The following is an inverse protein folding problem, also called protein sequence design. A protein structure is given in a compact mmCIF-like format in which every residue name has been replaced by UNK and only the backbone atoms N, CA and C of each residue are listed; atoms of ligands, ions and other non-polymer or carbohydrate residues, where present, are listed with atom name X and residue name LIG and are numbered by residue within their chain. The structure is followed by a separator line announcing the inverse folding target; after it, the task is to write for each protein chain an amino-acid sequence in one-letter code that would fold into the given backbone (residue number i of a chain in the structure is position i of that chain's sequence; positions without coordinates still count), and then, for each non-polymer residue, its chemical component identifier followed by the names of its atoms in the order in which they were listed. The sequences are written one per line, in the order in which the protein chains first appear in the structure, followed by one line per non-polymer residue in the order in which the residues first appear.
data_IF_366742670207
#
_entry.id   IF_366742670207
#
_cell.length_a   1.000
_cell.length_b   1.000
_cell.length_c   1.000
_cell.angle_alpha   90.00
_cell.angle_beta   90.00
_cell.angle_gamma   90.00
#
_symmetry.space_group_name_H-M   'P 1'
#
loop_
_entity.id
_entity.type
_entity.pdbx_description
1 polymer ?
#
# COMPACT_ATOMS: atom_id res chain seq x y z
N UNK A 1 -5.35 -0.72 38.32
CA UNK A 1 -5.07 -0.13 36.80
C UNK A 1 -4.35 1.25 36.14
N UNK A 2 -3.25 1.44 36.09
CA UNK A 2 -2.89 2.80 35.77
C UNK A 2 -3.66 3.17 34.60
N UNK A 3 -4.39 3.77 34.66
CA UNK A 3 -4.72 5.05 33.59
C UNK A 3 -3.69 5.25 32.53
N UNK A 4 -3.72 4.97 31.48
CA UNK A 4 -2.79 5.58 30.06
C UNK A 4 -2.93 7.03 30.12
N UNK A 5 -1.57 7.33 29.87
CA UNK A 5 -1.27 8.97 29.93
C UNK A 5 -2.55 9.19 28.58
N UNK A 6 -2.75 10.76 28.55
CA UNK A 6 -4.04 10.85 27.40
C UNK A 6 -2.96 11.29 26.12
N UNK A 7 -3.74 10.62 24.94
CA UNK A 7 -2.86 10.39 23.36
C UNK A 7 -3.32 12.30 23.68
N UNK A 8 -2.00 12.71 22.93
CA UNK A 8 -1.78 14.05 22.44
C UNK A 8 -1.09 14.07 20.89
N UNK A 9 -0.79 13.36 20.71
CA UNK A 9 0.03 13.01 19.20
C UNK A 9 -0.05 12.17 18.45
N UNK A 10 -0.67 11.69 17.50
CA UNK A 10 -0.74 10.96 16.31
C UNK A 10 0.08 11.09 15.17
N UNK A 11 0.82 10.34 14.62
CA UNK A 11 1.56 10.05 13.91
C UNK A 11 1.19 9.79 12.52
N UNK A 12 1.06 9.72 11.34
CA UNK A 12 0.53 8.60 9.97
C UNK A 12 1.84 9.09 9.06
N UNK A 13 2.48 7.72 8.71
CA UNK A 13 3.21 7.48 7.52
C UNK A 13 2.82 6.02 6.48
N UNK A 14 2.98 6.91 5.17
CA UNK A 14 2.84 5.80 4.06
C UNK A 14 4.26 5.41 3.55
N UNK A 15 4.20 3.58 3.39
CA UNK A 15 5.39 3.08 3.59
C UNK A 15 5.35 2.02 1.89
N UNK A 16 6.59 1.71 0.90
CA UNK A 16 6.60 0.77 0.26
C UNK A 16 6.47 1.31 -1.38
N UNK A 17 5.69 0.12 -2.00
CA UNK A 17 5.32 0.25 -3.17
C UNK A 17 3.72 1.27 -2.91
N UNK A 18 3.38 2.02 -3.89
CA UNK A 18 1.97 3.10 -4.24
C UNK A 18 1.02 1.48 -4.32
N UNK A 19 -0.20 1.98 -3.58
CA UNK A 19 -1.60 0.84 -3.69
C UNK A 19 -2.53 2.38 -4.12
N UNK A 20 -3.80 2.04 -5.02
CA UNK A 20 -5.13 2.43 -5.07
C UNK A 20 -5.76 2.61 -3.83
N UNK A 21 -5.16 2.93 -2.17
CA UNK A 21 -5.74 3.00 -1.04
C UNK A 21 -5.35 4.30 -0.41
N UNK A 22 -3.83 5.22 -0.58
CA UNK A 22 -3.28 5.55 0.17
C UNK A 22 -3.83 7.09 0.74
N UNK A 23 -4.08 7.66 0.06
CA UNK A 23 -4.94 8.63 -0.42
C UNK A 23 -5.92 8.84 1.17
N UNK A 24 -6.86 7.50 0.75
CA UNK A 24 -8.37 7.38 1.28
C UNK A 24 -7.65 6.99 2.35
N UNK A 25 -7.10 6.33 2.56
CA UNK A 25 -6.60 5.84 4.42
C UNK A 25 -6.15 6.69 5.02
N UNK A 26 -5.48 7.64 4.63
CA UNK A 26 -5.05 9.08 5.45
C UNK A 26 -5.89 9.54 5.84
N UNK A 27 -6.90 10.10 4.37
CA UNK A 27 -8.57 10.59 4.71
C UNK A 27 -9.35 9.91 5.82
N UNK A 28 -9.39 8.82 5.52
CA UNK A 28 -10.27 8.06 7.00
C UNK A 28 -9.56 7.92 8.45
N UNK A 29 -8.35 8.20 8.36
CA UNK A 29 -7.45 8.21 9.49
C UNK A 29 -7.88 9.40 10.11
N UNK A 30 -7.23 11.04 9.58
CA UNK A 30 -7.79 12.04 9.62
C UNK A 30 -9.42 12.19 10.08
N UNK A 31 -10.28 11.88 9.40
CA UNK A 31 -12.02 12.04 9.38
C UNK A 31 -12.38 11.25 10.91
N UNK A 32 -11.77 9.94 11.22
CA UNK A 32 -11.72 9.18 12.79
C UNK A 32 -10.89 9.98 13.73
N UNK A 33 -10.06 10.49 13.49
CA UNK A 33 -9.67 11.20 14.86
C UNK A 33 -10.31 12.56 15.15
N UNK A 34 -10.78 13.01 13.71
CA UNK A 34 -11.50 14.33 13.97
C UNK A 34 -12.52 14.17 14.92
N UNK A 35 -13.38 13.12 14.71
CA UNK A 35 -14.71 12.87 15.16
C UNK A 35 -14.68 12.13 16.93
N UNK A 36 -13.38 11.16 17.04
CA UNK A 36 -13.09 10.88 18.74
C UNK A 36 -11.90 11.29 19.48
N UNK A 37 -11.45 12.12 19.05
CA UNK A 37 -10.31 12.72 19.66
C UNK A 37 -9.81 14.23 19.05
N UNK A 38 -10.39 14.91 19.19
CA UNK A 38 -10.48 16.69 18.17
C UNK A 38 -8.92 17.35 19.05
N UNK A 39 -9.41 17.02 20.08
CA UNK A 39 -7.45 17.76 20.68
C UNK A 39 -6.77 17.57 20.81
N UNK A 40 -6.54 16.10 20.09
CA UNK A 40 -5.30 15.67 19.54
C UNK A 40 -4.49 16.00 18.07
N UNK A 41 -3.70 16.46 18.37
CA UNK A 41 -2.73 16.91 16.94
C UNK A 41 -2.36 15.20 16.57
N UNK A 42 -2.10 15.98 15.17
CA UNK A 42 -1.77 14.64 13.81
C UNK A 42 -0.74 15.30 12.65
N UNK A 43 -0.03 14.56 13.04
CA UNK A 43 1.45 14.77 12.59
C UNK A 43 1.19 13.83 11.56
N UNK A 44 1.84 14.06 9.51
CA UNK A 44 2.46 12.94 8.54
C UNK A 44 3.69 13.44 8.85
N UNK A 45 4.29 12.32 8.44
CA UNK A 45 5.62 11.91 8.18
C UNK A 45 5.67 12.00 6.54
N UNK A 46 6.32 13.08 5.69
CA UNK A 46 6.39 12.75 4.59
C UNK A 46 7.52 11.74 4.31
N UNK A 47 7.19 11.00 2.72
CA UNK A 47 8.07 9.89 2.54
C UNK A 47 8.00 8.69 3.28
N UNK A 48 7.55 8.81 4.13
CA UNK A 48 7.06 7.40 5.12
C UNK A 48 8.31 7.67 6.13
N UNK A 49 9.04 6.32 6.24
CA UNK A 49 10.47 6.42 6.77
C UNK A 49 11.49 7.53 6.51
N UNK A 50 11.39 7.92 5.24
CA UNK A 50 11.86 9.05 5.03
C UNK A 50 12.42 10.11 5.98
N UNK A 51 10.71 10.39 6.03
CA UNK A 51 10.59 11.62 7.02
C UNK A 51 10.90 11.77 8.40
N UNK A 52 10.61 10.06 8.95
CA UNK A 52 10.90 9.99 10.05
C UNK A 52 12.18 9.95 10.51
N UNK A 53 13.33 10.00 9.73
CA UNK A 53 14.27 9.76 9.88
C UNK A 53 14.96 10.83 9.94
N UNK A 54 14.71 12.08 8.94
CA UNK A 54 14.50 13.24 8.98
C UNK A 54 14.08 14.29 9.41
N UNK A 55 12.97 13.91 10.58
CA UNK A 55 12.37 14.95 11.16
C UNK A 55 10.95 15.19 10.75
N UNK A 56 10.78 15.32 9.27
CA UNK A 56 10.04 15.59 8.04
C UNK A 56 8.70 15.47 8.01
N UNK A 57 7.91 16.46 9.04
CA UNK A 57 6.43 16.14 8.78
C UNK A 57 5.75 17.20 8.55
N UNK A 58 4.47 17.01 8.28
CA UNK A 58 3.44 17.76 8.04
C UNK A 58 2.35 17.88 9.21
N UNK A 59 1.99 19.01 9.80
CA UNK A 59 0.67 19.17 10.66
C UNK A 59 -0.25 19.21 10.18
N UNK A 60 -1.83 18.19 10.27
CA UNK A 60 -3.06 18.21 9.80
C UNK A 60 -3.71 19.45 10.74
N UNK A 61 -3.57 20.26 9.73
CA UNK A 61 -4.65 21.52 10.62
C UNK A 61 -5.87 21.34 10.41
N UNK A 62 -6.63 22.47 10.43
CA UNK A 62 -8.09 22.85 10.65
C UNK A 62 -8.65 22.72 8.92
N UNK A 63 -7.93 23.29 8.60
CA UNK A 63 -7.86 24.14 6.91
C UNK A 63 -7.80 22.26 6.16
N UNK A 64 -6.89 21.82 6.52
CA UNK A 64 -6.82 20.11 5.98
C UNK A 64 -7.73 19.05 6.44
N UNK A 65 -8.45 19.14 7.47
CA UNK A 65 -9.25 19.19 8.10
C UNK A 65 -10.92 18.96 7.81
N UNK A 66 -10.75 20.20 7.35
CA UNK A 66 -11.87 20.25 6.52
C UNK A 66 -12.16 20.40 5.01
N UNK A 67 -11.11 19.65 4.65
CA UNK A 67 -10.91 19.93 2.97
C UNK A 67 -10.22 18.30 2.78
N UNK A 68 -10.21 17.48 3.98
CA UNK A 68 -9.84 15.97 3.57
C UNK A 68 -10.40 15.16 2.80
N UNK A 69 -11.84 15.04 2.77
CA UNK A 69 -12.33 14.16 1.79
C UNK A 69 -12.26 14.29 0.36
N UNK A 70 -11.32 15.14 0.23
CA UNK A 70 -11.38 15.58 -1.57
C UNK A 70 -10.44 14.71 -1.75
N UNK A 71 -9.46 13.56 -0.82
CA UNK A 71 -8.44 12.83 -0.73
C UNK A 71 -9.04 11.35 -1.35
N UNK A 72 -10.47 11.32 -0.93
CA UNK A 72 -10.99 10.19 -1.55
C UNK A 72 -11.54 9.94 -3.06
N UNK A 73 -10.99 11.25 -4.06
CA UNK A 73 -11.12 10.91 -5.24
C UNK A 73 -9.69 10.89 -6.21
N UNK A 74 -8.58 10.86 -5.40
CA UNK A 74 -7.32 10.69 -6.03
C UNK A 74 -6.52 9.41 -5.23
N UNK A 75 -5.75 8.70 -6.66
CA UNK A 75 -4.52 7.61 -5.83
C UNK A 75 -3.52 8.27 -5.86
N UNK A 76 -2.65 7.71 -5.30
CA UNK A 76 -1.32 7.58 -4.75
C UNK A 76 -1.30 8.19 -3.59
N UNK A 77 -0.30 9.01 -2.88
CA UNK A 77 -0.35 9.29 -1.19
C UNK A 77 0.12 10.79 -1.12
N UNK A 78 -1.04 10.92 -0.84
CA UNK A 78 -0.55 13.08 -0.11
C UNK A 78 0.46 13.54 0.64
N UNK A 79 1.25 12.60 1.27
CA UNK A 79 2.25 12.91 2.17
C UNK A 79 3.90 12.08 1.59
N UNK A 80 3.66 11.83 0.27
CA UNK A 80 4.66 11.27 -0.10
C UNK A 80 4.94 9.86 -0.05
N UNK A 81 5.84 9.31 -0.28
CA UNK A 81 5.83 7.59 0.41
C UNK A 81 7.80 7.16 -0.21
N UNK A 82 8.15 6.62 0.31
CA UNK A 82 9.56 6.17 0.02
C UNK A 82 9.62 4.56 0.09
N UNK A 83 10.42 3.87 -0.39
CA UNK A 83 11.09 2.80 -0.11
C UNK A 83 12.58 2.65 0.67
N UNK A 84 12.06 3.50 1.79
CA UNK A 84 13.03 3.45 3.00
C UNK A 84 13.28 2.33 4.02
N UNK A 85 13.90 1.37 3.93
CA UNK A 85 13.75 0.06 4.72
C UNK A 85 15.27 0.39 6.31
N UNK A 86 14.67 0.40 7.60
CA UNK A 86 15.57 0.80 8.85
C UNK A 86 16.50 -0.91 8.58
N UNK A 87 16.43 -1.85 8.24
CA UNK A 87 16.93 -2.36 8.15
C UNK A 87 18.02 -2.82 7.36
N UNK A 88 18.51 -1.92 6.67
CA UNK A 88 19.75 -1.21 5.45
C UNK A 88 20.40 -0.47 5.74
N UNK A 89 21.01 -0.19 7.20
CA UNK A 89 21.97 0.56 7.49
C UNK A 89 22.84 1.23 6.61
N UNK A 90 23.40 0.62 5.97
CA UNK A 90 24.20 1.00 5.03
C UNK A 90 24.09 1.76 3.48
N UNK A 91 22.64 1.55 3.34
CA UNK A 91 22.08 2.34 2.50
C UNK A 91 21.75 3.60 2.89
N UNK A 92 21.46 3.52 3.98
CA UNK A 92 20.93 5.06 4.72
C UNK A 92 21.68 6.13 4.91
N UNK A 93 22.86 5.36 5.17
CA UNK A 93 24.53 6.06 5.67
C UNK A 93 24.91 6.57 4.28
N UNK A 94 24.50 6.03 2.77
CA UNK A 94 25.41 6.40 1.79
C UNK A 94 24.09 6.99 1.19
N UNK A 95 23.48 6.95 1.73
CA UNK A 95 22.00 8.09 1.04
C UNK A 95 22.23 9.82 2.23
N UNK A 96 22.87 9.26 3.49
CA UNK A 96 22.82 10.41 4.71
C UNK A 96 21.81 10.72 5.15
N UNK A 97 21.25 9.38 5.17
CA UNK A 97 20.22 9.77 6.45
C UNK A 97 20.19 9.17 7.90
N UNK A 98 21.25 8.95 8.11
CA UNK A 98 21.43 8.37 9.35
C UNK A 98 23.25 8.34 9.05
N UNK A 99 23.59 8.94 10.38
CA UNK A 99 25.18 8.64 10.40
C UNK A 99 25.70 7.36 10.68
N UNK A 100 27.35 7.60 10.38
CA UNK A 100 27.90 5.90 10.33
C UNK A 100 28.17 6.09 11.80
N UNK A 101 27.96 4.53 11.96
CA UNK A 101 27.76 4.21 13.44
C UNK A 101 26.24 4.01 14.09
N UNK A 102 26.00 4.77 13.67
CA UNK A 102 24.47 4.80 14.18
C UNK A 102 23.56 4.08 13.59
N UNK A 103 22.53 3.09 14.39
CA UNK A 103 21.35 2.15 14.69
C UNK A 103 20.23 3.08 13.86
N UNK A 104 19.90 3.21 12.61
CA UNK A 104 18.81 3.34 11.51
C UNK A 104 17.24 3.10 12.55
N UNK A 105 16.88 2.14 13.10
CA UNK A 105 15.93 2.15 14.63
C UNK A 105 16.04 3.16 15.41
N UNK A 106 16.80 3.06 16.14
CA UNK A 106 17.34 4.19 17.20
C UNK A 106 16.94 5.23 17.12
N UNK A 107 17.63 5.46 15.87
CA UNK A 107 17.46 7.18 15.27
C UNK A 107 16.12 7.52 14.95
N UNK A 108 15.03 6.49 14.48
CA UNK A 108 13.52 6.82 14.41
C UNK A 108 12.91 7.00 15.84
N UNK A 109 13.66 5.78 16.15
CA UNK A 109 12.72 6.13 17.23
C UNK A 109 13.03 7.24 18.23
N UNK A 110 14.01 7.50 18.57
CA UNK A 110 14.50 9.24 19.33
C UNK A 110 13.93 10.40 18.22
N UNK A 111 13.60 10.01 17.44
CA UNK A 111 12.61 11.03 16.55
C UNK A 111 11.48 10.80 16.90
N UNK A 112 10.77 9.49 16.90
CA UNK A 112 9.34 9.41 17.54
C UNK A 112 8.88 10.31 19.19
N UNK A 113 10.02 9.47 20.31
CA UNK A 113 9.81 10.39 21.30
C UNK A 113 10.42 11.66 21.36
N UNK A 114 11.55 12.46 20.64
CA UNK A 114 11.17 13.86 20.46
C UNK A 114 10.02 14.10 19.63
N UNK A 115 9.60 14.12 18.90
CA UNK A 115 8.33 14.16 18.58
C UNK A 115 6.92 13.86 19.14
N UNK A 116 7.34 13.23 20.31
CA UNK A 116 6.41 13.45 21.64
C UNK A 116 4.80 12.18 21.04
N UNK A 117 5.27 11.67 20.03
CA UNK A 117 3.86 10.87 19.46
C UNK A 117 3.84 9.44 20.45
N UNK A 118 2.53 9.45 20.68
CA UNK A 118 1.88 8.54 21.33
C UNK A 118 1.04 7.36 20.71
N UNK A 119 0.63 7.39 19.22
CA UNK A 119 0.28 6.74 18.31
C UNK A 119 0.90 6.53 17.24
N UNK A 120 1.41 5.50 16.42
CA UNK A 120 1.75 5.47 15.32
C UNK A 120 0.92 4.32 14.23
N UNK A 121 0.63 5.70 12.85
CA UNK A 121 0.11 4.85 11.94
C UNK A 121 1.01 4.34 11.04
N UNK A 122 0.75 3.04 10.70
CA UNK A 122 2.11 2.64 9.30
C UNK A 122 0.82 1.88 8.32
N UNK A 123 0.55 3.11 7.36
CA UNK A 123 -0.14 2.50 5.92
C UNK A 123 1.01 2.23 4.61
N UNK A 124 1.43 0.26 5.50
CA UNK A 124 2.44 -0.01 4.47
C UNK A 124 2.19 -2.17 4.40
N UNK A 125 3.21 -2.75 3.49
CA UNK A 125 2.97 -3.93 4.06
C UNK A 125 4.02 -5.04 5.21
N UNK A 126 4.23 -5.84 4.90
CA UNK A 126 4.55 -6.73 5.78
C UNK A 126 5.92 -5.82 6.77
N UNK A 127 6.49 -5.77 6.04
CA UNK A 127 8.15 -5.10 6.09
C UNK A 127 8.17 -3.53 6.89
N UNK A 128 6.55 -3.04 6.50
CA UNK A 128 6.44 -1.78 6.93
C UNK A 128 5.96 -1.90 8.68
N UNK A 129 4.85 -2.72 8.68
CA UNK A 129 4.29 -3.41 9.92
C UNK A 129 4.79 -4.22 11.26
N UNK A 130 6.63 -4.69 10.46
CA UNK A 130 7.39 -5.44 11.26
C UNK A 130 8.52 -4.06 12.04
N UNK A 131 8.53 -3.43 10.75
CA UNK A 131 9.10 -2.12 11.55
C UNK A 131 8.97 -1.24 12.14
N UNK A 132 7.54 -1.53 12.60
CA UNK A 132 6.87 -0.61 13.27
C UNK A 132 6.80 -1.53 14.73
N UNK A 133 6.36 -2.48 14.61
CA UNK A 133 6.60 -3.33 16.06
C UNK A 133 8.20 -3.28 16.90
N UNK A 134 8.95 -3.01 16.06
CA UNK A 134 10.20 -2.99 16.34
C UNK A 134 10.20 -1.66 17.16
N UNK A 135 9.64 -0.61 16.36
CA UNK A 135 9.85 0.91 17.13
C UNK A 135 9.08 0.72 18.14
N UNK A 136 8.33 0.23 18.74
CA UNK A 136 7.69 -0.17 19.61
C UNK A 136 7.68 -0.45 20.90
N UNK A 137 8.60 -2.14 20.64
CA UNK A 137 9.41 -2.70 21.38
C UNK A 137 10.58 -1.92 22.37
N UNK A 138 11.52 -1.07 20.78
CA UNK A 138 12.47 -0.73 21.46
C UNK A 138 11.79 0.67 22.59
N UNK A 139 11.13 2.02 21.85
CA UNK A 139 10.56 2.39 22.84
C UNK A 139 10.37 2.43 24.08
N UNK A 140 9.26 1.00 24.14
CA UNK A 140 8.73 0.54 25.28
C UNK A 140 9.78 0.63 26.65
N UNK A 141 10.81 -0.31 25.86
CA UNK A 141 12.31 -0.31 26.68
C UNK A 141 12.61 0.39 27.35
N UNK A 142 12.35 1.64 26.29
CA UNK A 142 13.23 3.00 27.11
C UNK A 142 12.15 4.11 27.67
N UNK A 143 10.84 3.43 28.54
CA UNK A 143 10.49 4.33 28.75
C UNK A 143 8.94 5.24 28.00
N UNK A 144 9.08 5.15 27.11
CA UNK A 144 8.40 5.44 26.39
C UNK A 144 7.33 4.98 25.50
N UNK A 145 6.01 5.19 26.23
CA UNK A 145 4.97 3.67 25.43
C UNK A 145 4.05 4.50 24.14
N UNK A 146 4.53 3.84 22.99
CA UNK A 146 3.98 3.94 22.37
C UNK A 146 2.73 2.75 21.51
N UNK A 147 1.47 3.53 20.94
CA UNK A 147 0.65 3.08 20.29
C UNK A 147 1.31 2.44 18.90
N UNK A 148 1.43 1.07 18.29
CA UNK A 148 1.25 0.90 16.50
C UNK A 148 0.09 0.52 16.25
N UNK A 149 -0.40 0.87 15.36
CA UNK A 149 -1.77 0.62 14.30
C UNK A 149 -1.45 0.51 12.87
N UNK A 150 -1.26 -0.44 12.87
CA UNK A 150 -0.34 -0.80 11.33
C UNK A 150 -1.70 -1.15 9.96
N UNK A 151 -2.04 -0.63 9.14
CA UNK A 151 -3.16 -0.62 7.66
C UNK A 151 -2.71 -1.17 6.99
N UNK A 152 -2.86 -2.50 6.32
CA UNK A 152 -2.20 -3.63 5.56
C UNK A 152 -2.62 -3.23 4.23
N UNK A 153 -1.27 -2.48 3.78
CA UNK A 153 -1.27 -2.51 2.30
C UNK A 153 -0.63 -2.76 1.16
N UNK A 154 -1.36 -3.45 0.60
CA UNK A 154 -0.24 -4.29 -0.95
C UNK A 154 -1.45 -4.99 -1.87
N UNK A 155 -1.10 -4.75 -3.18
CA UNK A 155 -1.68 -4.65 -4.27
C UNK A 155 -1.44 -6.48 -4.65
N UNK A 156 -0.56 -7.17 -3.83
CA UNK A 156 -0.44 -8.46 -4.15
C UNK A 156 -1.21 -9.31 -3.15
N UNK A 157 -2.44 -9.25 -2.64
CA UNK A 157 -3.14 -9.59 -1.25
C UNK A 157 -2.30 -10.98 -0.48
N UNK A 158 -1.48 -10.35 0.22
CA UNK A 158 0.15 -11.78 0.29
C UNK A 158 0.37 -11.07 2.13
N UNK A 159 -0.62 -10.08 2.54
CA UNK A 159 -0.26 -9.91 4.25
C UNK A 159 -1.16 -11.36 5.15
N UNK A 160 -0.48 -12.18 6.04
CA UNK A 160 -1.06 -12.72 6.88
C UNK A 160 -1.47 -12.71 8.15
N UNK A 161 -2.49 -12.50 8.55
CA UNK A 161 -3.68 -13.72 8.24
C UNK A 161 -5.12 -12.76 7.80
N UNK A 162 -4.59 -11.57 7.11
CA UNK A 162 -5.92 -10.62 6.78
C UNK A 162 -6.50 -11.50 5.68
N UNK A 163 -7.95 -11.27 5.25
CA UNK A 163 -8.21 -11.62 3.93
C UNK A 163 -8.15 -10.84 3.11
N UNK A 164 -7.80 -9.51 3.12
CA UNK A 164 -8.03 -8.14 2.13
C UNK A 164 -6.57 -7.28 2.64
N UNK A 165 -6.23 -7.27 1.87
CA UNK A 165 -5.59 -6.08 2.33
C UNK A 165 -5.77 -4.72 1.41
N UNK A 166 -5.31 -3.39 1.62
CA UNK A 166 -5.94 -2.28 1.19
C UNK A 166 -5.11 -1.99 -0.20
N UNK A 167 -6.19 -1.62 -1.31
CA UNK A 167 -5.47 -1.38 -2.60
C UNK A 167 -5.85 -2.74 -3.76
N UNK A 168 -5.56 -3.86 -3.41
CA UNK A 168 -5.77 -5.01 -4.14
C UNK A 168 -6.82 -5.27 -4.97
N UNK A 169 -8.01 -4.85 -4.23
CA UNK A 169 -9.63 -5.02 -5.23
C UNK A 169 -9.21 -4.28 -6.39
N UNK A 170 -9.26 -2.68 -6.52
CA UNK A 170 -8.68 -1.51 -7.19
C UNK A 170 -7.88 -2.08 -8.16
N UNK A 171 -6.97 -2.50 -7.93
CA UNK A 171 -5.95 -3.19 -8.50
C UNK A 171 -5.91 -4.07 -9.53
N UNK A 172 -6.51 -5.04 -9.06
CA UNK A 172 -7.33 -5.98 -9.85
C UNK A 172 -8.56 -5.36 -10.85
N UNK A 173 -9.44 -4.86 -10.49
CA UNK A 173 -10.32 -4.30 -11.41
C UNK A 173 -9.76 -3.36 -12.28
N UNK A 174 -8.54 -2.72 -12.46
CA UNK A 174 -8.10 -1.70 -12.96
C UNK A 174 -6.84 -2.58 -13.89
N UNK A 175 -6.50 -3.56 -13.72
CA UNK A 175 -5.71 -4.39 -14.50
C UNK A 175 -7.05 -5.40 -15.95
N UNK A 176 -8.25 -5.81 -14.79
CA UNK A 176 -8.86 -6.46 -15.78
C UNK A 176 -9.09 -5.42 -16.74
N UNK A 177 -9.87 -4.18 -16.38
CA UNK A 177 -9.82 -2.89 -17.63
C UNK A 177 -9.05 -2.76 -18.18
N UNK A 178 -8.04 -2.63 -17.65
CA UNK A 178 -6.66 -2.52 -18.99
C UNK A 178 -6.86 -3.78 -20.02
N UNK A 179 -7.32 -4.66 -19.62
CA UNK A 179 -7.34 -6.24 -20.51
C UNK A 179 -8.56 -5.91 -21.50
N UNK A 180 -9.77 -5.52 -20.88
CA UNK A 180 -10.23 -5.35 -22.25
C UNK A 180 -10.64 -4.52 -23.16
N UNK A 181 -9.26 -3.53 -22.81
CA UNK A 181 -9.25 -2.45 -24.00
C UNK A 181 -8.40 -3.34 -24.68
N UNK A 182 -7.55 -3.90 -24.27
CA UNK A 182 -6.16 -4.54 -24.87
C UNK A 182 -6.34 -5.65 -26.30
N UNK A 183 -7.28 -6.91 -25.18
CA UNK A 183 -7.72 -7.55 -26.05
C UNK A 183 -8.75 -7.58 -27.09
N UNK A 184 -8.87 -6.38 -27.19
CA UNK A 184 -9.94 -5.97 -28.62
C UNK A 184 -8.86 -5.99 -30.01
N UNK A 185 -7.42 -6.08 -29.88
CA UNK A 185 -7.33 -6.28 -30.99
C UNK A 185 -6.97 -7.55 -31.79
N UNK A 186 -7.65 -8.83 -31.12
CA UNK A 186 -7.32 -9.74 -31.27
C UNK A 186 -7.42 -10.59 -32.46
N UNK A 187 -7.98 -9.55 -33.80
CA UNK A 187 -8.70 -9.91 -34.72
C UNK A 187 -7.64 -8.92 -35.76
N UNK A 188 -6.66 -7.80 -35.08
CA UNK A 188 -5.84 -7.20 -36.13
C UNK A 188 -4.96 -7.76 -37.21
N UNK A 189 -4.28 -9.17 -36.55
CA UNK A 189 -2.98 -10.21 -37.02
C UNK A 189 -3.40 -11.41 -36.92
N UNK A 190 -3.55 -12.32 -37.92
CA UNK A 190 -3.76 -13.96 -37.98
C UNK A 190 -2.96 -14.51 -37.02
N UNK A 191 -1.82 -13.94 -36.75
CA UNK A 191 -0.67 -14.45 -36.02
C UNK A 191 -0.36 -13.61 -34.44
N UNK A 192 -1.28 -12.90 -34.17
CA UNK A 192 -0.87 -12.09 -32.64
C UNK A 192 -0.94 -12.83 -31.45
N UNK A 193 -0.30 -12.96 -30.70
CA UNK A 193 -0.35 -12.68 -29.20
C UNK A 193 -0.05 -11.41 -28.28
N UNK A 194 -1.14 -11.55 -27.68
CA UNK A 194 -1.40 -10.57 -26.85
C UNK A 194 -0.91 -11.20 -25.25
N UNK A 195 0.52 -10.60 -24.36
CA UNK A 195 0.72 -10.83 -23.53
C UNK A 195 0.36 -10.12 -22.33
N UNK A 196 -0.35 -9.77 -21.08
CA UNK A 196 -0.22 -9.24 -20.47
C UNK A 196 -0.06 -8.95 -19.05
N UNK A 197 1.42 -8.87 -19.11
CA UNK A 197 2.02 -8.86 -17.90
C UNK A 197 1.44 -8.41 -16.68
N UNK A 198 1.18 -8.55 -15.55
CA UNK A 198 0.75 -8.29 -14.59
C UNK A 198 1.47 -8.20 -13.01
N UNK A 199 1.93 -7.19 -12.18
CA UNK A 199 2.58 -7.02 -11.22
C UNK A 199 2.43 -8.01 -10.10
N UNK A 200 3.09 -8.66 -9.49
CA UNK A 200 3.03 -10.15 -8.59
C UNK A 200 4.52 -10.48 -8.02
N UNK A 201 5.16 -10.18 -7.93
CA UNK A 201 6.24 -10.60 -7.88
C UNK A 201 6.79 -12.08 -7.15
N UNK A 202 5.98 -12.43 -6.12
CA UNK A 202 5.87 -13.52 -5.59
C UNK A 202 4.50 -14.38 -5.60
N UNK A 203 3.82 -13.52 -5.59
CA UNK A 203 2.13 -13.83 -5.42
C UNK A 203 1.22 -13.43 -6.31
N UNK A 204 0.70 -14.77 -7.07
CA UNK A 204 -0.03 -14.66 -8.27
C UNK A 204 -1.30 -13.89 -7.97
N UNK A 205 -1.91 -13.48 -7.26
CA UNK A 205 -3.02 -13.11 -6.54
C UNK A 205 -3.73 -11.82 -7.59
N UNK A 206 -2.63 -10.76 -7.34
CA UNK A 206 -3.22 -10.40 -8.61
C UNK A 206 -3.56 -10.42 -9.95
N UNK A 207 -2.92 -10.98 -10.73
CA UNK A 207 -2.97 -11.93 -11.71
C UNK A 207 -4.10 -12.87 -11.97
N UNK A 208 -4.37 -13.34 -10.85
CA UNK A 208 -5.43 -14.55 -10.60
C UNK A 208 -6.85 -13.41 -10.54
N UNK A 209 -6.57 -12.83 -9.46
CA UNK A 209 -8.61 -11.61 -9.46
C UNK A 209 -8.41 -10.89 -10.60
N UNK A 210 -7.69 -9.93 -11.35
CA UNK A 210 -7.56 -9.99 -12.57
C UNK A 210 -8.07 -10.16 -13.69
N UNK A 211 -7.86 -11.38 -13.92
CA UNK A 211 -8.24 -12.85 -15.06
C UNK A 211 -9.71 -13.21 -14.30
N UNK A 212 -9.91 -13.19 -13.16
CA UNK A 212 -11.14 -13.60 -12.62
C UNK A 212 -12.48 -12.30 -12.62
N UNK A 213 -11.87 -11.09 -12.54
CA UNK A 213 -12.76 -10.21 -12.95
C UNK A 213 -12.97 -9.91 -14.29
N UNK A 214 -11.98 -10.04 -15.21
CA UNK A 214 -12.30 -9.80 -16.72
C UNK A 214 -13.13 -10.76 -17.64
N UNK A 215 -13.40 -12.26 -16.78
CA UNK A 215 -14.04 -13.09 -16.84
C UNK A 215 -15.67 -12.74 -16.22
N UNK A 216 -15.79 -11.86 -15.33
CA UNK A 216 -16.93 -11.89 -14.66
C UNK A 216 -17.31 -10.75 -15.84
N UNK A 217 -16.79 -9.94 -16.42
CA UNK A 217 -16.77 -8.68 -17.35
C UNK A 217 -17.66 -9.61 -18.59
N UNK A 218 -16.72 -10.61 -19.15
CA UNK A 218 -17.05 -11.08 -20.55
C UNK A 218 -18.03 -12.14 -20.19
N UNK A 219 -19.01 -12.51 -19.65
CA UNK A 219 -20.12 -12.83 -18.57
C UNK A 219 -21.65 -12.28 -18.77
N UNK A 220 -21.05 -10.57 -18.55
CA UNK A 220 -22.38 -9.70 -18.63
C UNK A 220 -22.60 -9.16 -20.42
N UNK A 221 -21.63 -9.77 -20.89
CA UNK A 221 -21.75 -9.01 -22.64
C UNK A 221 -22.22 -9.80 -23.20
N UNK A 222 -23.32 -9.32 -24.20
CA UNK A 222 -23.97 -9.95 -25.33
C UNK A 222 -23.03 -10.31 -26.76
N UNK A 223 -23.13 -11.67 -27.03
CA UNK A 223 -22.33 -11.89 -27.93
C UNK A 223 -23.19 -12.28 -29.19
N UNK A 224 -22.40 -12.56 -30.31
CA UNK A 224 -23.21 -12.49 -31.94
C UNK A 224 -22.20 -13.20 -32.32
N UNK A 225 -22.53 -14.53 -32.54
CA UNK A 225 -21.86 -15.37 -33.10
C UNK A 225 -21.81 -15.56 -34.76
N UNK A 226 -22.62 -14.65 -35.35
CA UNK A 226 -22.92 -14.94 -36.94
C UNK A 226 -22.70 -13.49 -37.69
N UNK A 227 -22.02 -12.23 -36.55
CA UNK A 227 -20.75 -11.33 -36.89
C UNK A 227 -19.26 -11.72 -36.37
N UNK A 228 -18.82 -12.92 -36.33
CA UNK A 228 -18.04 -13.34 -35.76
C UNK A 228 -17.47 -12.71 -34.19
N UNK A 229 -18.28 -12.17 -33.16
CA UNK A 229 -18.43 -11.72 -32.29
C UNK A 229 -18.65 -12.98 -30.95
N UNK A 230 -17.71 -13.91 -30.78
CA UNK A 230 -17.62 -14.50 -29.72
C UNK A 230 -17.14 -14.44 -28.19
N UNK A 231 -17.84 -15.25 -27.52
CA UNK A 231 -17.39 -14.82 -26.05
C UNK A 231 -15.52 -15.38 -26.05
N UNK A 232 -15.76 -16.55 -26.39
CA UNK A 232 -14.28 -17.48 -26.42
C UNK A 232 -13.34 -16.83 -27.42
N UNK A 233 -13.51 -15.69 -28.12
CA UNK A 233 -12.47 -15.19 -29.47
C UNK A 233 -11.50 -14.02 -27.89
N UNK A 234 -12.86 -13.26 -26.94
CA UNK A 234 -12.88 -12.58 -26.07
C UNK A 234 -12.10 -13.07 -24.73
N UNK A 235 -11.81 -14.74 -24.70
CA UNK A 235 -11.19 -15.09 -23.13
C UNK A 235 -9.61 -15.54 -23.43
N UNK A 236 -9.30 -14.96 -21.92
CA UNK A 236 -8.32 -15.25 -21.74
C UNK A 236 -7.51 -17.01 -21.71
N UNK A 237 -6.94 -17.26 -22.85
CA UNK A 237 -6.41 -18.49 -22.62
C UNK A 237 -5.85 -19.08 -22.03
N UNK A 238 -5.19 -18.76 -21.41
CA UNK A 238 -4.00 -19.10 -19.73
C UNK A 238 -3.78 -17.92 -18.96
N UNK A 239 -3.58 -18.56 -18.13
CA UNK A 239 -3.24 -17.10 -16.79
C UNK A 239 -2.01 -18.06 -16.19
N UNK A 240 -0.86 -17.31 -16.13
CA UNK A 240 0.36 -17.43 -15.30
C UNK A 240 0.86 -17.08 -14.38
N UNK A 241 1.32 -17.89 -13.27
CA UNK A 241 1.04 -17.40 -11.98
C UNK A 241 2.61 -17.70 -11.62
N UNK A 242 3.27 -16.90 -10.65
CA UNK A 242 4.85 -17.09 -9.96
C UNK A 242 4.87 -18.61 -9.22
N UNK A 243 3.94 -18.66 -8.41
CA UNK A 243 3.97 -19.87 -7.86
C UNK A 243 3.59 -21.42 -8.76
N UNK A 244 3.19 -21.00 -10.31
CA UNK A 244 3.41 -22.00 -11.00
C UNK A 244 4.48 -22.48 -11.70
N UNK A 245 4.90 -23.58 -11.99
CA UNK A 245 6.00 -23.67 -12.61
C UNK A 245 5.96 -23.78 -14.18
N UNK A 246 6.54 -23.10 -14.67
CA UNK A 246 6.48 -22.96 -16.28
C UNK A 246 7.04 -24.36 -17.21
N UNK A 247 6.47 -25.04 -17.62
CA UNK A 247 6.81 -25.70 -18.62
C UNK A 247 6.62 -25.31 -20.16
N UNK A 248 7.96 -24.85 -20.92
CA UNK A 248 7.28 -24.34 -22.14
C UNK A 248 7.63 -25.28 -23.06
N UNK A 249 8.17 -26.45 -23.23
CA UNK A 249 8.05 -27.88 -23.62
C UNK A 249 6.92 -28.60 -23.98
N UNK A 250 5.67 -27.92 -22.51
CA UNK A 250 4.73 -29.00 -22.32
C UNK A 250 3.28 -28.14 -23.05
N UNK A 251 3.66 -26.88 -22.74
CA UNK A 251 2.88 -26.31 -22.72
C UNK A 251 2.72 -26.08 -24.86
#
# INVERSE_FOLDING_TARGET
MTTAAPIRRIALLTAGGFAPCLSAAVAGLVRRYGQVLPEAEIIAYQYGYHGLLTGTSIVIDDDAKAAIDVLDNFGGSPIGNSRVKLTNAKNLIERGLVAEGEDPLKVAAEQLRTDGVDVLHTIGGDDTNTTAADLAAYLEEHGHHLTVVGLPKTIDNDIVPIKQSLGAITAAEQASRFAQNIIGEHRSNPRMLIVHEVMGRHCGWLTAAAAADYRRWLDQQSWNPSLGLTRERWDVHAVFLPELKLDMKAE
#
